data_IF_611135240760
#
_entry.id   IF_611135240760
#
_cell.length_a   1.000
_cell.length_b   1.000
_cell.length_c   1.000
_cell.angle_alpha   90.00
_cell.angle_beta   90.00
_cell.angle_gamma   90.00
#
_symmetry.space_group_name_H-M   'P 1'
#
loop_
_entity.id
_entity.type
_entity.pdbx_description
1 polymer ?
#
# COMPACT_ATOMS: atom_id res chain seq x y z
N UNK A 1 2.03 -18.75 -19.91
CA UNK A 1 1.98 -19.90 -19.06
C UNK A 1 1.18 -20.82 -19.44
N UNK A 2 1.43 -21.99 -19.97
CA UNK A 2 0.90 -22.74 -20.65
C UNK A 2 -0.48 -23.72 -20.64
N UNK A 3 -1.08 -22.96 -18.96
CA UNK A 3 -2.36 -23.68 -17.89
C UNK A 3 -3.26 -23.03 -18.20
N UNK A 4 -3.72 -22.24 -19.35
CA UNK A 4 -4.44 -20.59 -19.26
C UNK A 4 -5.93 -21.18 -19.75
N UNK A 5 -6.17 -22.40 -20.02
CA UNK A 5 -8.11 -22.98 -20.49
C UNK A 5 -7.99 -24.13 -19.78
N UNK A 6 -9.08 -24.24 -18.86
CA UNK A 6 -9.43 -25.71 -18.35
C UNK A 6 -9.70 -25.59 -16.67
N UNK A 7 -10.68 -26.94 -16.61
CA UNK A 7 -10.44 -27.41 -14.49
C UNK A 7 -9.65 -27.35 -13.78
N UNK A 8 -8.32 -27.54 -14.96
CA UNK A 8 -7.23 -27.40 -14.43
C UNK A 8 -6.70 -25.98 -13.55
N UNK A 9 -6.98 -25.39 -13.97
CA UNK A 9 -6.38 -23.56 -13.74
C UNK A 9 -7.13 -23.58 -12.10
N UNK A 10 -8.44 -23.77 -12.15
CA UNK A 10 -9.03 -23.68 -10.71
C UNK A 10 -8.41 -24.66 -9.51
N UNK A 11 -7.99 -25.97 -9.82
CA UNK A 11 -7.20 -26.83 -9.05
C UNK A 11 -6.06 -26.21 -8.77
N UNK A 12 -5.42 -26.10 -9.51
CA UNK A 12 -4.13 -24.85 -9.69
C UNK A 12 -3.91 -24.27 -8.66
N UNK A 13 -4.94 -23.11 -8.75
CA UNK A 13 -5.39 -21.58 -7.91
C UNK A 13 -5.73 -22.31 -6.24
N UNK A 14 -6.18 -23.24 -6.39
CA UNK A 14 -6.43 -23.92 -5.16
C UNK A 14 -5.79 -24.41 -4.23
N UNK A 15 -4.80 -24.91 -5.12
CA UNK A 15 -3.10 -25.91 -4.44
C UNK A 15 -2.28 -24.26 -4.33
N UNK A 16 -2.28 -23.44 -5.11
CA UNK A 16 -1.52 -22.41 -4.96
C UNK A 16 -1.73 -21.34 -3.93
N UNK A 17 -2.92 -20.90 -3.85
CA UNK A 17 -3.55 -19.97 -2.63
C UNK A 17 -3.38 -20.48 -1.31
N UNK A 18 -2.67 -21.37 -0.83
CA UNK A 18 -2.30 -21.45 0.81
C UNK A 18 -0.93 -20.84 0.66
N UNK A 19 -0.26 -21.58 -0.42
CA UNK A 19 1.35 -20.84 -0.38
C UNK A 19 1.38 -19.53 -0.48
N UNK A 20 0.59 -18.62 -1.51
CA UNK A 20 0.62 -17.44 -1.74
C UNK A 20 0.15 -16.51 -0.02
N UNK A 21 -0.76 -16.89 0.37
CA UNK A 21 -1.37 -16.36 1.78
C UNK A 21 0.14 -16.92 2.88
N UNK A 22 0.30 -17.53 3.19
CA UNK A 22 2.14 -18.48 3.80
C UNK A 22 2.89 -17.26 3.28
N UNK A 23 2.97 -16.73 2.03
CA UNK A 23 4.20 -15.88 1.71
C UNK A 23 4.14 -14.62 1.62
N UNK A 24 2.63 -13.74 1.67
CA UNK A 24 2.24 -12.60 2.08
C UNK A 24 2.20 -12.80 3.75
N UNK A 25 1.97 -13.70 4.55
CA UNK A 25 2.13 -13.45 5.92
C UNK A 25 3.70 -13.24 6.23
N UNK A 26 4.61 -14.01 5.92
CA UNK A 26 5.89 -13.84 6.23
C UNK A 26 6.51 -12.72 5.61
N UNK A 27 6.30 -12.27 4.20
CA UNK A 27 6.52 -10.91 3.99
C UNK A 27 6.00 -9.65 4.39
N UNK A 28 5.46 -9.41 5.09
CA UNK A 28 4.37 -8.75 6.49
C UNK A 28 5.42 -9.02 7.49
N UNK A 29 5.62 -10.05 8.13
CA UNK A 29 6.63 -10.43 9.43
C UNK A 29 8.16 -9.72 9.26
N UNK A 30 8.29 -10.01 7.70
CA UNK A 30 9.73 -9.89 7.36
C UNK A 30 9.95 -7.72 7.12
N UNK A 31 8.72 -7.50 7.00
CA UNK A 31 9.17 -6.16 6.89
C UNK A 31 8.69 -5.29 7.77
N UNK A 32 7.73 -5.83 8.91
CA UNK A 32 7.44 -5.33 10.57
C UNK A 32 8.70 -5.44 11.18
N UNK A 33 9.41 -6.49 10.76
CA UNK A 33 11.26 -6.75 11.76
C UNK A 33 12.02 -4.95 10.73
N UNK A 34 11.98 -5.34 10.09
CA UNK A 34 12.78 -3.62 9.21
C UNK A 34 12.33 -2.72 9.54
N UNK A 35 11.44 -2.84 10.29
CA UNK A 35 10.58 -0.66 10.19
C UNK A 35 11.51 -0.14 11.64
N UNK A 36 12.41 0.84 11.18
CA UNK A 36 13.08 1.37 11.80
C UNK A 36 12.35 2.17 12.70
N UNK A 37 11.70 1.68 13.93
CA UNK A 37 10.63 2.84 14.82
C UNK A 37 11.57 3.94 15.63
N UNK A 38 13.08 3.32 15.94
CA UNK A 38 13.68 4.33 16.90
C UNK A 38 13.77 5.56 15.95
N UNK A 39 13.61 5.86 14.60
CA UNK A 39 14.13 6.83 13.63
C UNK A 39 12.47 7.78 14.52
N UNK A 40 11.65 7.49 14.48
CA UNK A 40 10.26 8.15 15.18
C UNK A 40 10.47 9.26 15.53
N UNK A 41 11.26 9.89 16.72
CA UNK A 41 11.53 10.76 17.63
C UNK A 41 11.91 11.57 16.53
N UNK A 42 12.82 11.29 15.78
CA UNK A 42 13.87 12.66 15.11
C UNK A 42 12.90 13.15 13.45
N UNK A 43 12.40 11.75 13.25
CA UNK A 43 12.17 11.97 11.74
C UNK A 43 10.15 12.23 11.11
N UNK A 44 9.44 11.71 12.15
CA UNK A 44 7.77 12.36 12.70
C UNK A 44 7.56 13.25 11.93
N UNK A 45 8.39 14.13 11.40
CA UNK A 45 7.57 15.30 10.59
C UNK A 45 7.44 14.71 9.38
N UNK A 46 8.79 14.63 8.79
CA UNK A 46 9.03 13.55 7.77
C UNK A 46 8.10 12.67 7.54
N UNK A 47 8.04 11.70 8.16
CA UNK A 47 7.05 10.75 8.02
C UNK A 47 5.51 11.05 7.67
N UNK A 48 5.33 12.22 8.35
CA UNK A 48 3.68 12.93 8.44
C UNK A 48 3.48 12.88 7.14
N UNK A 49 4.42 14.13 6.73
CA UNK A 49 4.75 14.94 5.36
C UNK A 49 4.26 13.81 4.08
N UNK A 50 5.24 12.73 4.27
CA UNK A 50 4.69 11.77 3.40
C UNK A 50 3.62 10.91 3.22
N UNK A 51 2.70 10.81 4.11
CA UNK A 51 1.89 10.44 4.64
C UNK A 51 0.78 11.34 4.32
N UNK A 52 0.74 12.12 5.14
CA UNK A 52 -0.40 13.37 4.26
C UNK A 52 -0.62 13.58 2.91
N UNK A 53 0.74 13.78 1.93
CA UNK A 53 1.04 13.36 0.29
C UNK A 53 0.49 12.12 0.11
N UNK A 54 1.05 10.85 0.86
CA UNK A 54 0.15 9.62 -0.19
C UNK A 54 -1.06 9.85 0.28
N UNK A 55 -1.43 10.24 0.78
CA UNK A 55 -3.37 9.85 0.88
C UNK A 55 -3.78 10.74 0.46
N UNK A 56 -3.67 12.24 0.42
CA UNK A 56 -4.47 13.28 0.02
C UNK A 56 -3.94 13.08 -1.31
N UNK A 57 -2.54 13.40 -1.90
CA UNK A 57 -2.25 13.02 -3.30
C UNK A 57 -3.70 11.86 -4.13
N UNK A 58 -3.41 10.57 -3.74
CA UNK A 58 -3.74 9.68 -4.19
C UNK A 58 -5.55 9.78 -4.18
N UNK A 59 -5.92 10.49 -3.13
CA UNK A 59 -7.36 10.58 -2.64
C UNK A 59 -8.00 11.61 -3.96
N UNK A 60 -7.12 12.63 -4.68
CA UNK A 60 -7.27 13.81 -5.02
C UNK A 60 -7.03 13.37 -6.09
N UNK A 61 -6.64 12.18 -6.57
CA UNK A 61 -5.95 11.80 -7.99
C UNK A 61 -7.49 10.92 -8.41
N UNK A 62 -7.79 10.05 -7.40
CA UNK A 62 -9.00 9.29 -7.85
C UNK A 62 -9.65 9.78 -7.78
N UNK A 63 -10.07 10.91 -6.90
CA UNK A 63 -11.43 11.42 -7.20
C UNK A 63 -11.84 12.40 -8.41
N UNK A 64 -10.61 12.93 -8.84
CA UNK A 64 -11.04 13.50 -9.94
C UNK A 64 -11.02 12.83 -11.46
N UNK A 65 -9.94 11.28 -11.21
CA UNK A 65 -10.05 10.36 -12.16
C UNK A 65 -11.54 9.69 -11.76
N UNK A 66 -12.46 9.51 -10.98
CA UNK A 66 -13.65 9.13 -10.82
C UNK A 66 -14.93 9.66 -11.53
N UNK A 67 -14.66 11.62 -11.15
CA UNK A 67 -15.28 11.88 -11.49
C UNK A 67 -15.61 12.43 -13.11
N UNK A 68 -14.12 12.19 -13.85
CA UNK A 68 -13.88 12.45 -15.44
C UNK A 68 -14.87 11.07 -16.24
N UNK A 69 -15.31 10.20 -15.27
CA UNK A 69 -15.54 9.05 -15.67
C UNK A 69 -17.11 8.79 -15.34
N UNK A 70 -17.73 9.99 -14.94
CA UNK A 70 -19.29 9.96 -14.51
C UNK A 70 -19.05 9.40 -13.10
N UNK A 71 -18.81 9.12 -12.43
CA UNK A 71 -18.84 8.97 -10.72
C UNK A 71 -19.31 9.67 -9.93
N UNK A 72 -20.59 9.33 -9.11
CA UNK A 72 -21.11 10.33 -7.78
C UNK A 72 -19.83 10.77 -7.34
N UNK A 73 -20.99 12.24 -6.73
CA UNK A 73 -20.23 12.86 -5.41
C UNK A 73 -19.58 11.63 -4.25
N UNK A 74 -19.89 10.57 -4.14
CA UNK A 74 -19.71 9.94 -3.11
C UNK A 74 -18.98 8.56 -3.21
N UNK A 75 -19.14 8.04 -4.64
CA UNK A 75 -18.53 7.05 -4.76
C UNK A 75 -17.27 6.96 -5.10
N UNK A 76 -16.61 8.73 -5.99
CA UNK A 76 -15.49 8.96 -5.99
C UNK A 76 -14.59 8.88 -4.47
N UNK A 77 -15.34 10.10 -3.38
CA UNK A 77 -14.53 9.95 -2.31
C UNK A 77 -14.18 8.82 -1.69
N UNK A 78 -15.06 7.72 -1.68
CA UNK A 78 -14.94 6.56 -0.75
C UNK A 78 -13.64 5.51 -1.86
N UNK A 79 -13.80 5.48 -3.34
CA UNK A 79 -12.85 5.01 -3.81
C UNK A 79 -11.26 5.44 -3.41
N UNK A 80 -11.56 6.92 -3.65
CA UNK A 80 -10.19 7.27 -2.98
C UNK A 80 -9.65 7.07 -2.10
N UNK A 81 -10.32 7.39 -0.83
CA UNK A 81 -9.87 6.73 0.30
C UNK A 81 -9.65 5.33 0.73
N UNK A 82 -10.29 4.68 -0.36
CA UNK A 82 -10.00 3.06 -0.27
C UNK A 82 -8.61 3.06 -0.67
N UNK A 83 -7.98 3.23 -1.74
CA UNK A 83 -7.38 3.34 -2.64
C UNK A 83 -6.11 4.07 -2.12
N UNK A 84 -5.79 5.03 -1.29
CA UNK A 84 -5.52 5.97 -0.58
C UNK A 84 -3.78 5.84 -0.26
N UNK A 85 -3.68 4.82 0.35
CA UNK A 85 -2.55 4.08 1.47
C UNK A 85 -1.78 3.26 0.39
N UNK A 86 -0.69 3.10 0.89
CA UNK A 86 0.62 2.78 0.30
C UNK A 86 0.56 1.27 0.05
N UNK A 87 1.41 -0.03 -1.26
CA UNK A 87 0.59 -1.02 -1.59
C UNK A 87 2.22 -1.67 -1.23
N UNK A 88 2.01 -3.34 -1.35
CA UNK A 88 3.26 -4.01 -1.34
C UNK A 88 4.36 -3.47 -2.26
N UNK A 89 3.75 -2.94 -3.45
CA UNK A 89 5.01 -2.50 -4.52
C UNK A 89 5.73 -1.28 -4.19
N UNK A 90 4.91 -0.57 -2.91
CA UNK A 90 6.12 0.83 -2.58
C UNK A 90 7.13 -0.03 -2.24
N UNK A 91 6.91 -0.91 -1.06
CA UNK A 91 8.06 -1.52 -0.70
C UNK A 91 9.05 -2.00 -1.31
N UNK A 92 8.51 -3.13 -2.56
CA UNK A 92 9.48 -3.40 -3.11
C UNK A 92 10.24 -1.87 -4.10
N UNK A 93 9.50 -1.02 -4.77
CA UNK A 93 10.22 0.08 -5.03
C UNK A 93 11.46 0.95 -4.66
N UNK A 94 11.00 0.89 -2.79
CA UNK A 94 11.53 1.36 -2.46
C UNK A 94 13.32 0.56 -2.27
N UNK A 95 13.06 -0.44 -1.87
CA UNK A 95 14.42 -1.80 -2.08
C UNK A 95 14.92 -1.74 -3.23
N UNK A 96 14.28 -1.39 -4.33
CA UNK A 96 15.07 -1.15 -5.38
C UNK A 96 15.98 0.52 -5.91
N UNK A 97 15.05 1.12 -5.29
CA UNK A 97 15.59 2.72 -5.49
C UNK A 97 16.59 2.53 -4.73
N UNK A 98 16.26 2.73 -3.36
CA UNK A 98 17.80 2.58 -2.22
C UNK A 98 18.97 1.93 -2.99
N UNK A 99 19.02 -0.10 -3.35
CA UNK A 99 19.78 -0.38 -3.36
C UNK A 99 20.82 0.10 -4.80
N UNK A 100 20.04 1.08 -5.58
CA UNK A 100 20.51 1.64 -6.77
C UNK A 100 20.93 3.05 -6.70
N UNK A 101 20.93 3.49 -5.04
CA UNK A 101 21.63 4.86 -4.42
C UNK A 101 20.55 5.97 -5.37
N UNK A 102 19.69 5.77 -5.54
CA UNK A 102 18.25 7.09 -6.61
C UNK A 102 18.05 7.51 -4.93
N UNK A 103 17.91 6.90 -3.89
CA UNK A 103 16.92 7.29 -2.65
C UNK A 103 18.31 7.18 -1.43
N UNK A 104 18.72 8.44 -0.87
CA UNK A 104 19.54 8.75 -0.43
C UNK A 104 18.94 7.84 0.96
N UNK A 105 20.21 7.83 1.89
CA UNK A 105 19.60 6.94 2.73
C UNK A 105 19.17 7.63 4.22
N UNK A 106 19.15 8.73 4.60
CA UNK A 106 18.72 9.74 5.41
C UNK A 106 17.24 9.64 4.81
N UNK A 107 16.52 9.16 4.00
CA UNK A 107 14.90 9.23 3.25
C UNK A 107 15.07 7.66 3.36
N UNK A 108 15.46 6.84 3.09
CA UNK A 108 15.06 5.38 2.95
C UNK A 108 14.37 4.73 4.52
N UNK A 109 14.97 4.76 5.38
CA UNK A 109 14.27 5.01 6.87
C UNK A 109 12.60 5.49 6.88
N UNK A 110 12.73 6.88 6.77
CA UNK A 110 11.17 8.13 7.07
C UNK A 110 10.19 6.94 5.83
N UNK A 111 10.60 6.84 4.85
CA UNK A 111 10.03 6.57 3.65
C UNK A 111 9.05 5.34 4.27
N UNK A 112 10.32 4.14 4.21
CA UNK A 112 9.90 2.18 4.92
C UNK A 112 9.10 3.11 5.82
N UNK A 113 9.12 3.65 7.20
CA UNK A 113 8.04 3.80 7.96
C UNK A 113 7.27 4.85 7.20
N UNK A 114 7.00 5.11 6.75
CA UNK A 114 5.65 6.60 6.08
C UNK A 114 4.99 5.03 5.39
N UNK A 115 5.14 4.15 4.50
CA UNK A 115 4.79 3.04 3.76
C UNK A 115 4.35 2.65 4.60
N UNK A 116 5.14 1.88 5.43
CA UNK A 116 4.39 1.07 6.63
C UNK A 116 3.30 1.31 7.54
N UNK A 117 3.26 2.54 8.03
CA UNK A 117 2.36 3.14 8.30
C UNK A 117 0.92 3.30 7.80
N UNK A 118 1.14 3.72 6.54
CA UNK A 118 -0.41 3.95 5.41
C UNK A 118 -0.73 2.68 5.23
N UNK A 119 -0.18 1.33 5.28
CA UNK A 119 -0.72 0.41 5.26
C UNK A 119 -1.59 -0.08 6.48
N UNK A 120 -1.06 -0.02 7.87
CA UNK A 120 -1.52 0.38 9.08
C UNK A 120 -2.80 1.02 8.98
N UNK A 121 -2.47 2.53 8.55
CA UNK A 121 -3.54 3.53 8.77
C UNK A 121 -4.80 3.13 7.75
N UNK A 122 -4.68 2.53 6.46
CA UNK A 122 -5.53 2.08 5.20
C UNK A 122 -6.42 1.18 5.73
N UNK A 123 -6.06 -0.07 6.43
CA UNK A 123 -6.74 -0.96 6.87
C UNK A 123 -7.83 -0.13 8.03
N UNK A 124 -8.12 0.84 8.84
CA UNK A 124 -8.35 1.44 9.66
C UNK A 124 -9.50 2.48 8.59
N UNK A 125 -9.10 3.10 7.73
CA UNK A 125 -9.77 4.20 6.78
C UNK A 125 -10.95 3.33 5.92
N UNK A 126 -10.25 2.12 5.19
CA UNK A 126 -11.06 1.24 4.81
C UNK A 126 -12.32 0.94 5.39
N UNK A 127 -12.35 0.40 6.61
CA UNK A 127 -13.02 -0.13 7.55
C UNK A 127 -14.17 1.32 7.55
N UNK A 128 -13.27 2.37 7.79
CA UNK A 128 -14.33 3.91 8.24
C UNK A 128 -15.46 4.13 6.63
N UNK A 129 -14.92 3.83 5.52
CA UNK A 129 -15.08 4.13 4.21
C UNK A 129 -16.13 3.38 4.38
N UNK A 130 -16.37 1.94 4.71
CA UNK A 130 -17.06 1.14 4.49
C UNK A 130 -18.43 1.27 5.51
N UNK A 131 -18.10 1.67 6.59
CA UNK A 131 -19.25 1.80 8.16
C UNK A 131 -20.19 2.83 7.75
N UNK A 132 -19.31 3.96 7.13
CA UNK A 132 -21.22 5.10 6.71
C UNK A 132 -21.31 4.88 5.58
N UNK A 133 -22.22 4.72 5.43
CA UNK A 133 -23.57 4.45 4.97
C UNK A 133 -24.62 3.53 4.61
#
# INVERSE_FOLDING_TARGET
MIIGEGDARHAVENEIQPFRDLFVGIFFVGIGTQLPLWIIPSAWPVVLTWLAITFAGKTLIVLVVARIFGESLQTSWRTGIILAHGGEFSLMLLSVSSTSGIVAEEFAGPLLLAIGMSMLAGSVMVRWAGLKV
#
